data_IF_644272877365
#
_entry.id   IF_644272877365
#
_cell.length_a   1.000
_cell.length_b   1.000
_cell.length_c   1.000
_cell.angle_alpha   90.00
_cell.angle_beta   90.00
_cell.angle_gamma   90.00
#
_symmetry.space_group_name_H-M   'P 1'
#
loop_
_entity.id
_entity.type
_entity.pdbx_description
1 polymer ?
#
# COMPACT_ATOMS: atom_id res chain seq x y z
N UNK A 1 -2.08 -10.64 21.39
CA UNK A 1 -1.75 -9.88 19.95
C UNK A 1 -0.79 -9.97 19.90
N UNK A 2 0.24 -10.42 19.24
CA UNK A 2 1.95 -10.19 18.64
C UNK A 2 1.80 -8.57 18.26
N UNK A 3 2.51 -7.84 18.63
CA UNK A 3 2.29 -6.68 18.32
C UNK A 3 3.12 -6.13 17.22
N UNK A 4 3.95 -7.41 16.51
CA UNK A 4 4.89 -7.21 15.65
C UNK A 4 4.50 -7.97 14.04
N UNK A 5 3.47 -8.30 14.61
CA UNK A 5 2.72 -8.53 12.92
C UNK A 5 1.68 -7.55 12.48
N UNK A 6 1.23 -7.23 13.44
CA UNK A 6 -0.17 -5.94 12.86
C UNK A 6 0.98 -4.75 12.84
N UNK A 7 1.64 -4.10 13.18
CA UNK A 7 2.45 -2.96 13.14
C UNK A 7 3.21 -3.29 11.61
N UNK A 8 3.50 -4.88 11.26
CA UNK A 8 4.16 -4.91 10.15
C UNK A 8 2.98 -4.87 9.28
N UNK A 9 1.98 -5.18 8.93
CA UNK A 9 0.53 -5.29 7.89
C UNK A 9 0.31 -3.87 8.16
N UNK A 10 0.14 -2.82 8.98
CA UNK A 10 0.03 -1.51 9.08
C UNK A 10 1.18 -0.33 8.53
N UNK A 11 2.42 -1.06 8.34
CA UNK A 11 3.29 -0.81 8.03
C UNK A 11 3.32 -1.15 6.50
N UNK A 12 3.07 -2.07 5.61
CA UNK A 12 2.51 -1.96 4.23
C UNK A 12 1.64 -1.58 3.80
N UNK A 13 0.86 -1.65 4.53
CA UNK A 13 -0.54 -0.84 3.50
C UNK A 13 -0.20 0.68 3.58
N UNK A 14 0.26 1.63 4.76
CA UNK A 14 0.86 2.67 4.85
C UNK A 14 1.74 3.24 3.48
N UNK A 15 2.70 2.35 3.28
CA UNK A 15 3.60 2.48 2.27
C UNK A 15 3.27 2.12 0.81
N UNK A 16 1.88 1.10 0.72
CA UNK A 16 1.27 0.68 -0.47
C UNK A 16 0.44 2.07 -1.00
N UNK A 17 -0.63 2.79 0.27
CA UNK A 17 -1.27 3.69 0.34
C UNK A 17 -0.25 5.08 -0.22
N UNK A 18 0.78 5.20 0.55
CA UNK A 18 1.81 6.50 0.30
C UNK A 18 2.01 6.50 -1.69
N UNK A 19 2.08 5.23 -2.15
CA UNK A 19 1.97 4.92 -3.71
C UNK A 19 0.79 5.57 -4.15
N UNK A 20 -0.14 4.76 -3.70
CA UNK A 20 -1.51 5.37 -4.29
C UNK A 20 -2.04 6.79 -4.41
N UNK A 21 -1.72 7.21 -3.18
CA UNK A 21 -1.53 8.86 -3.31
C UNK A 21 -0.80 9.86 -4.44
N UNK A 22 0.06 9.04 -4.79
CA UNK A 22 1.09 9.96 -5.61
C UNK A 22 0.39 10.06 -7.07
N UNK A 23 -0.89 9.76 -7.01
CA UNK A 23 -1.44 9.21 -8.88
C UNK A 23 -1.42 10.51 -9.47
N UNK A 24 -0.90 10.03 -10.74
CA UNK A 24 -0.76 10.39 -11.68
C UNK A 24 -0.55 9.54 -12.34
N UNK A 25 -1.28 9.14 -13.69
CA UNK A 25 -0.86 7.81 -15.20
C UNK A 25 -0.20 6.69 -14.58
N UNK A 26 -0.12 6.24 -13.16
CA UNK A 26 0.98 5.12 -12.40
C UNK A 26 0.12 3.66 -12.10
N UNK A 27 -0.83 3.43 -11.83
CA UNK A 27 -1.65 2.58 -11.10
C UNK A 27 -2.24 2.11 -12.14
N UNK A 28 -2.41 0.79 -12.18
CA UNK A 28 -2.86 0.25 -13.62
C UNK A 28 -4.01 -1.24 -12.51
N UNK A 29 -4.92 -0.83 -12.64
CA UNK A 29 -6.16 -1.97 -12.20
C UNK A 29 -5.98 -3.64 -12.57
N UNK A 30 -5.95 -3.68 -13.54
CA UNK A 30 -5.18 -4.94 -14.47
C UNK A 30 -4.35 -6.08 -13.71
N UNK A 31 -3.45 -5.03 -13.69
CA UNK A 31 -2.04 -6.20 -12.80
C UNK A 31 -2.10 -5.54 -11.28
N UNK A 32 -2.72 -4.76 -10.88
CA UNK A 32 -3.31 -4.46 -9.51
C UNK A 32 -1.25 -3.78 -8.98
N UNK A 33 -0.92 -2.84 -10.16
CA UNK A 33 0.42 -3.02 -9.66
C UNK A 33 0.87 -1.35 -10.29
N UNK A 34 1.93 -0.58 -10.18
CA UNK A 34 2.21 0.80 -10.75
C UNK A 34 2.96 0.32 -12.09
N UNK A 35 2.62 1.32 -13.26
CA UNK A 35 3.39 0.97 -14.64
C UNK A 35 3.91 2.64 -14.41
N UNK A 36 4.57 2.68 -13.89
CA UNK A 36 5.82 4.29 -13.82
C UNK A 36 6.86 3.92 -14.48
N UNK A 37 7.72 4.76 -15.12
CA UNK A 37 9.02 4.49 -16.11
C UNK A 37 10.09 4.11 -14.62
N UNK A 38 11.06 3.74 -15.45
CA UNK A 38 12.19 3.17 -14.35
C UNK A 38 12.37 4.59 -13.52
N UNK A 39 13.03 5.93 -13.84
CA UNK A 39 13.47 6.95 -13.53
C UNK A 39 12.37 7.55 -12.41
N UNK A 40 11.64 7.43 -12.29
CA UNK A 40 10.24 7.41 -11.56
C UNK A 40 10.13 6.38 -10.43
N UNK A 41 10.52 5.45 -10.31
CA UNK A 41 10.87 4.28 -9.67
C UNK A 41 11.96 4.65 -8.82
N UNK A 42 13.03 4.89 -9.59
CA UNK A 42 14.33 5.13 -8.80
C UNK A 42 14.39 6.32 -7.47
N UNK A 43 13.40 7.23 -7.85
CA UNK A 43 13.20 8.39 -7.51
C UNK A 43 12.37 7.93 -6.33
N UNK A 44 11.46 6.90 -6.49
CA UNK A 44 10.63 6.48 -5.40
C UNK A 44 11.58 6.14 -3.81
N UNK A 45 12.04 4.87 -4.96
CA UNK A 45 12.79 3.81 -3.90
C UNK A 45 13.97 4.90 -3.76
N UNK A 46 14.63 5.62 -3.84
CA UNK A 46 15.69 6.55 -3.17
C UNK A 46 15.22 7.46 -1.48
N UNK A 47 13.60 7.95 -2.12
CA UNK A 47 12.90 8.16 -0.58
C UNK A 47 12.61 7.20 0.46
N UNK A 48 11.93 5.88 -0.11
CA UNK A 48 11.53 4.53 0.77
C UNK A 48 12.17 3.64 0.12
N UNK A 49 13.05 2.37 0.28
CA UNK A 49 13.41 1.70 -0.26
C UNK A 49 12.25 0.88 -0.09
N UNK A 50 11.51 0.40 0.72
CA UNK A 50 10.37 -0.42 0.70
C UNK A 50 9.39 -0.58 0.10
N UNK A 51 9.37 0.79 -0.84
CA UNK A 51 8.36 0.58 -1.73
C UNK A 51 9.17 -0.16 -3.17
N UNK A 52 10.27 -0.80 -3.31
CA UNK A 52 10.71 -1.25 -4.27
C UNK A 52 10.19 -2.63 -4.22
N UNK A 53 10.03 -3.71 -3.51
CA UNK A 53 8.92 -4.79 -4.12
C UNK A 53 7.72 -4.67 -4.57
N UNK A 54 7.23 -3.20 -4.61
CA UNK A 54 6.03 -2.96 -5.46
C UNK A 54 5.92 -2.88 -6.65
N UNK A 55 6.89 -2.40 -7.13
CA UNK A 55 7.17 -2.88 -8.75
C UNK A 55 6.68 -3.72 -9.53
N UNK A 56 6.88 -4.86 -8.55
CA UNK A 56 6.63 -5.67 -9.65
C UNK A 56 5.60 -6.94 -8.75
N UNK A 57 5.23 -6.40 -7.30
CA UNK A 57 4.20 -7.42 -6.87
C UNK A 57 3.79 -6.94 -6.32
N UNK A 58 1.88 -6.87 -6.18
CA UNK A 58 1.14 -6.54 -5.34
C UNK A 58 0.58 -6.19 -4.05
N UNK A 59 0.07 -5.53 -3.17
CA UNK A 59 -0.50 -5.56 -1.76
C UNK A 59 -0.92 -6.83 -1.65
N UNK A 60 -0.52 -7.56 -0.80
CA UNK A 60 -1.63 -8.85 -0.58
C UNK A 60 -2.82 -8.53 0.38
N UNK A 61 -3.45 -9.37 0.39
CA UNK A 61 -4.85 -9.06 0.95
C UNK A 61 -5.16 -6.99 0.61
N UNK A 62 -4.77 -6.37 -0.15
CA UNK A 62 -5.02 -5.29 -0.23
C UNK A 62 -6.52 -4.79 0.47
N UNK A 63 -7.57 -5.14 -0.29
CA UNK A 63 -9.04 -5.36 0.13
C UNK A 63 -9.16 -5.15 2.09
N UNK A 64 -8.60 -6.33 2.43
CA UNK A 64 -8.56 -6.38 4.15
C UNK A 64 -8.00 -5.57 4.19
N UNK A 65 -6.52 -4.93 4.38
CA UNK A 65 -5.60 -4.03 4.91
C UNK A 65 -6.04 -2.68 4.37
N UNK A 66 -6.92 -2.42 3.46
CA UNK A 66 -7.78 -1.35 3.35
C UNK A 66 -8.80 -1.01 4.49
N UNK A 67 -9.81 -2.28 4.24
CA UNK A 67 -11.02 -2.15 5.50
C UNK A 67 -10.49 -2.10 6.55
N UNK A 68 -9.03 -2.65 7.37
CA UNK A 68 -8.26 -2.46 8.73
C UNK A 68 -7.62 -1.33 8.73
N UNK A 69 -7.32 -0.44 7.87
CA UNK A 69 -6.45 0.20 7.96
C UNK A 69 -7.30 1.90 7.25
N UNK A 70 -7.69 1.91 6.54
CA UNK A 70 -8.37 3.39 6.24
C UNK A 70 -9.17 3.86 6.80
N UNK A 71 -9.66 3.30 8.12
CA UNK A 71 -11.04 3.80 8.38
C UNK A 71 -12.11 3.39 8.14
N UNK A 72 -12.79 3.19 7.21
CA UNK A 72 -14.22 3.39 6.30
C UNK A 72 -15.18 2.43 7.00
N UNK A 73 -15.07 1.42 8.36
CA UNK A 73 -15.79 0.76 8.87
C UNK A 73 -14.92 -0.11 10.40
N UNK A 74 -15.55 0.38 11.11
CA UNK A 74 -15.42 0.07 12.40
C UNK A 74 -15.88 0.88 13.04
N UNK A 75 -17.02 1.75 12.55
CA UNK A 75 -18.54 1.87 13.69
C UNK A 75 -18.86 0.83 14.01
N UNK A 76 -18.37 0.31 15.69
CA UNK A 76 -18.91 -0.38 16.14
C UNK A 76 -19.80 0.34 17.58
N UNK A 77 -20.67 0.21 16.16
CA UNK A 77 -21.95 1.16 17.49
C UNK A 77 -22.74 -0.79 17.81
N UNK A 78 -22.00 -0.83 19.29
CA UNK A 78 -22.66 -2.01 19.92
C UNK A 78 -23.61 -1.11 20.70
N UNK A 79 -24.99 -1.92 20.91
CA UNK A 79 -25.70 -1.74 21.30
C UNK A 79 -26.20 -1.69 22.71
#
# INVERSE_FOLDING_TARGET
>A
MNLNQWDYLKKQWQVWRGLLNRTGHGYDLVSDTFDWPEDVWENIIAVNFETKKYKTVPLQHRDLLEKLFDGLSATGDFA
#
